data_IF_887986568147
#
_entry.id   IF_887986568147
#
_cell.length_a   1.000
_cell.length_b   1.000
_cell.length_c   1.000
_cell.angle_alpha   90.00
_cell.angle_beta   90.00
_cell.angle_gamma   90.00
#
_symmetry.space_group_name_H-M   'P 1'
#
loop_
_entity.id
_entity.type
_entity.pdbx_description
1 polymer ?
#
# COMPACT_ATOMS: atom_id res chain seq x y z
N UNK A 1 22.93 -5.26 -36.30
CA UNK A 1 24.32 -4.62 -36.09
C UNK A 1 25.52 -5.64 -36.24
N UNK A 2 25.21 -6.73 -35.48
CA UNK A 2 26.12 -8.32 -34.70
C UNK A 2 26.23 -9.16 -36.11
N UNK A 3 25.28 -9.57 -36.92
CA UNK A 3 25.34 -10.25 -37.97
C UNK A 3 25.92 -9.85 -38.98
N UNK A 4 26.29 -8.37 -39.39
CA UNK A 4 26.34 -7.70 -40.52
C UNK A 4 27.93 -8.06 -40.32
N UNK A 5 28.81 -7.64 -39.36
CA UNK A 5 29.95 -7.96 -39.19
C UNK A 5 30.75 -9.25 -39.59
N UNK A 6 30.39 -10.06 -39.06
CA UNK A 6 30.87 -11.73 -39.35
C UNK A 6 30.73 -12.05 -40.72
N UNK A 7 29.54 -11.28 -41.45
CA UNK A 7 29.57 -11.47 -42.55
C UNK A 7 30.35 -10.74 -43.42
N UNK A 8 30.81 -9.63 -43.42
CA UNK A 8 32.15 -8.78 -43.80
C UNK A 8 33.33 -9.35 -43.45
N UNK A 9 33.47 -10.22 -42.24
CA UNK A 9 34.59 -10.99 -41.41
C UNK A 9 35.11 -11.99 -42.95
N UNK A 10 33.71 -12.94 -43.22
CA UNK A 10 33.84 -14.42 -43.74
C UNK A 10 34.01 -13.63 -45.63
N UNK A 11 33.42 -12.90 -46.03
CA UNK A 11 33.65 -12.28 -47.44
C UNK A 11 35.20 -11.98 -47.39
N UNK A 12 35.66 -11.22 -46.30
CA UNK A 12 37.61 -10.78 -46.39
C UNK A 12 38.09 -12.31 -46.33
N UNK A 13 38.41 -12.89 -45.79
CA UNK A 13 38.47 -14.50 -45.37
C UNK A 13 38.92 -15.46 -46.91
N UNK A 14 37.29 -15.29 -47.74
CA UNK A 14 37.21 -15.99 -49.14
C UNK A 14 37.69 -15.24 -50.10
N UNK A 15 37.76 -13.69 -49.86
CA UNK A 15 38.46 -12.86 -51.20
C UNK A 15 40.40 -13.53 -50.79
N UNK A 16 40.60 -13.38 -49.63
CA UNK A 16 42.08 -13.60 -49.54
C UNK A 16 42.05 -15.16 -49.73
N UNK A 17 41.16 -16.33 -49.93
CA UNK A 17 41.94 -17.67 -50.11
C UNK A 17 41.98 -17.82 -51.82
N UNK A 18 40.99 -17.23 -52.61
CA UNK A 18 41.06 -16.81 -53.46
C UNK A 18 42.46 -16.30 -54.62
N UNK A 19 42.72 -14.80 -53.80
CA UNK A 19 44.20 -14.63 -54.27
C UNK A 19 45.09 -15.55 -53.97
N UNK A 20 45.38 -16.63 -52.98
CA UNK A 20 46.09 -17.80 -52.84
C UNK A 20 46.09 -18.53 -53.78
N UNK A 21 44.82 -18.64 -54.47
CA UNK A 21 44.49 -19.82 -55.35
C UNK A 21 44.97 -19.44 -57.03
N UNK A 22 45.17 -18.37 -56.92
CA UNK A 22 45.24 -17.57 -58.52
C UNK A 22 47.26 -17.59 -58.03
N UNK A 23 47.96 -18.02 -58.56
CA UNK A 23 49.67 -18.24 -58.14
C UNK A 23 50.16 -16.89 -58.73
N UNK A 24 49.33 -16.17 -59.97
CA UNK A 24 50.22 -15.00 -60.43
C UNK A 24 49.68 -13.40 -60.08
N UNK A 25 49.12 -13.75 -59.11
CA UNK A 25 48.70 -12.75 -57.83
C UNK A 25 50.38 -12.28 -57.15
N UNK A 26 50.62 -13.20 -56.28
CA UNK A 26 51.54 -13.21 -55.26
C UNK A 26 52.97 -13.56 -55.43
N UNK A 27 53.84 -12.65 -55.23
CA UNK A 27 55.39 -13.29 -55.18
C UNK A 27 55.78 -14.57 -54.51
N UNK A 28 56.15 -15.48 -54.57
CA UNK A 28 56.82 -16.50 -54.10
C UNK A 28 57.20 -16.36 -52.88
N UNK A 29 58.04 -15.45 -52.31
CA UNK A 29 58.61 -14.90 -51.24
C UNK A 29 57.49 -14.19 -50.31
N UNK A 30 56.44 -13.62 -50.94
CA UNK A 30 55.28 -13.25 -49.76
C UNK A 30 53.85 -14.67 -49.51
N UNK A 31 53.87 -15.13 -50.46
CA UNK A 31 53.21 -16.64 -50.07
C UNK A 31 52.68 -17.53 -48.81
N UNK A 32 54.31 -17.94 -48.61
CA UNK A 32 54.34 -18.45 -47.43
C UNK A 32 53.82 -17.35 -46.11
N UNK A 33 54.06 -16.04 -45.78
CA UNK A 33 54.04 -15.17 -44.76
C UNK A 33 52.31 -14.92 -44.86
N UNK A 34 51.71 -14.73 -46.02
CA UNK A 34 50.43 -14.14 -46.48
C UNK A 34 49.60 -15.41 -45.76
N UNK A 35 49.72 -16.86 -46.04
CA UNK A 35 48.92 -17.83 -45.43
C UNK A 35 49.28 -18.22 -44.02
N UNK A 36 50.17 -17.85 -43.14
CA UNK A 36 50.46 -18.22 -41.60
C UNK A 36 49.14 -16.92 -41.13
N UNK A 37 49.43 -15.58 -42.10
CA UNK A 37 48.59 -14.45 -41.65
C UNK A 37 47.05 -14.84 -41.73
N UNK A 38 46.74 -15.73 -43.11
CA UNK A 38 45.17 -15.82 -43.32
C UNK A 38 44.91 -17.21 -42.59
N UNK A 39 45.52 -18.18 -42.32
CA UNK A 39 45.25 -19.13 -40.70
C UNK A 39 45.28 -18.25 -39.31
N UNK A 40 45.85 -17.46 -39.41
CA UNK A 40 45.70 -16.97 -37.92
C UNK A 40 44.68 -16.11 -38.15
N UNK A 41 44.14 -15.43 -38.92
CA UNK A 41 43.39 -14.54 -39.07
C UNK A 41 41.74 -15.56 -39.11
N UNK A 42 41.62 -16.78 -39.78
CA UNK A 42 40.57 -17.79 -39.72
C UNK A 42 40.13 -18.56 -38.31
N UNK A 43 41.62 -18.44 -37.59
CA UNK A 43 41.42 -19.13 -36.11
C UNK A 43 40.94 -18.26 -35.01
N UNK A 44 41.16 -16.74 -35.57
CA UNK A 44 41.10 -15.84 -34.72
C UNK A 44 39.36 -15.30 -35.14
N UNK A 45 38.88 -15.34 -36.19
CA UNK A 45 37.57 -15.43 -36.26
C UNK A 45 36.71 -15.92 -35.79
N UNK A 46 37.27 -17.76 -35.83
CA UNK A 46 36.41 -19.02 -35.19
C UNK A 46 36.17 -18.60 -33.66
N UNK A 47 37.71 -18.63 -33.14
CA UNK A 47 37.49 -18.10 -31.51
C UNK A 47 36.22 -16.72 -31.52
N UNK A 48 36.35 -15.76 -32.30
CA UNK A 48 35.13 -14.44 -32.26
C UNK A 48 33.85 -14.89 -32.32
N UNK A 49 33.86 -15.75 -33.12
CA UNK A 49 32.15 -16.73 -33.65
C UNK A 49 31.84 -17.48 -32.17
N UNK A 50 33.02 -18.16 -31.51
CA UNK A 50 32.83 -18.57 -30.32
C UNK A 50 32.46 -17.75 -29.04
N UNK A 51 33.10 -16.70 -28.80
CA UNK A 51 33.09 -15.84 -27.74
C UNK A 51 31.85 -15.32 -27.81
N UNK A 52 31.31 -14.74 -29.31
CA UNK A 52 29.73 -13.97 -29.20
C UNK A 52 28.25 -14.78 -29.08
N UNK A 53 28.80 -16.45 -29.39
CA UNK A 53 27.84 -17.60 -28.74
C UNK A 53 27.69 -17.43 -27.53
N UNK A 54 28.67 -17.85 -26.91
CA UNK A 54 28.76 -17.91 -25.49
C UNK A 54 28.19 -16.51 -24.75
N UNK A 55 28.53 -15.45 -25.20
CA UNK A 55 27.75 -14.09 -25.18
C UNK A 55 26.31 -13.66 -25.06
N UNK A 56 25.82 -14.30 -26.26
CA UNK A 56 24.58 -14.68 -26.38
C UNK A 56 24.20 -15.38 -25.26
N UNK A 57 24.35 -16.93 -24.93
CA UNK A 57 23.92 -17.76 -24.51
C UNK A 57 23.86 -16.97 -23.36
N UNK A 58 24.81 -16.78 -22.41
CA UNK A 58 25.19 -16.10 -20.99
C UNK A 58 23.85 -14.98 -21.01
N UNK A 59 24.06 -14.10 -22.11
CA UNK A 59 22.78 -12.97 -21.73
C UNK A 59 21.20 -13.66 -21.71
N UNK A 60 20.82 -14.34 -22.42
CA UNK A 60 19.53 -14.99 -22.61
C UNK A 60 19.94 -15.76 -21.66
N UNK A 61 20.28 -16.63 -20.50
CA UNK A 61 20.33 -17.29 -19.20
C UNK A 61 19.93 -15.94 -18.28
N UNK A 62 21.27 -15.43 -18.45
CA UNK A 62 20.65 -13.63 -16.99
C UNK A 62 19.44 -13.13 -17.57
N UNK A 63 18.56 -13.28 -18.65
CA UNK A 63 17.24 -12.63 -18.54
C UNK A 63 16.87 -13.38 -18.57
N UNK A 64 16.56 -15.14 -18.72
CA UNK A 64 15.68 -15.50 -17.98
C UNK A 64 16.04 -15.77 -16.69
N UNK A 65 16.79 -15.98 -15.78
CA UNK A 65 17.39 -16.05 -14.09
C UNK A 65 16.41 -14.75 -13.70
N UNK A 66 16.69 -13.02 -14.24
CA UNK A 66 15.96 -12.33 -14.28
C UNK A 66 14.61 -12.15 -14.00
N UNK A 67 14.08 -12.67 -14.88
CA UNK A 67 12.33 -12.46 -15.50
C UNK A 67 11.86 -13.82 -14.44
N UNK A 68 12.64 -14.78 -13.77
CA UNK A 68 12.05 -15.38 -13.02
C UNK A 68 12.43 -14.86 -11.65
N UNK A 69 13.38 -14.29 -11.47
CA UNK A 69 13.30 -13.36 -9.84
C UNK A 69 12.40 -12.53 -9.79
N UNK A 70 12.23 -11.77 -10.78
CA UNK A 70 10.89 -10.96 -10.79
C UNK A 70 9.65 -11.47 -10.57
N UNK A 71 8.91 -12.70 -11.08
CA UNK A 71 7.84 -13.37 -10.91
C UNK A 71 7.65 -14.15 -9.58
N UNK A 72 9.14 -14.46 -8.80
CA UNK A 72 8.98 -14.69 -7.50
C UNK A 72 9.35 -13.61 -6.43
N UNK A 73 9.46 -13.02 -7.35
CA UNK A 73 9.62 -11.44 -5.55
C UNK A 73 8.12 -10.95 -6.14
N UNK A 74 7.45 -10.59 -7.75
CA UNK A 74 6.11 -9.92 -7.42
C UNK A 74 5.26 -11.45 -6.20
N UNK A 75 5.62 -12.44 -6.21
CA UNK A 75 4.44 -13.54 -5.53
C UNK A 75 4.70 -13.53 -4.27
N UNK A 76 6.13 -13.23 -4.25
CA UNK A 76 6.28 -13.20 -2.23
C UNK A 76 6.16 -11.82 -1.71
N UNK A 77 5.75 -10.92 -2.56
CA UNK A 77 5.08 -9.49 -2.19
C UNK A 77 3.34 -9.14 -1.59
N UNK A 78 2.79 -10.67 -2.56
CA UNK A 78 1.47 -10.62 -1.68
C UNK A 78 1.26 -10.96 0.07
N UNK A 79 2.51 -12.16 0.24
CA UNK A 79 2.30 -12.28 1.36
C UNK A 79 2.97 -11.42 2.48
N UNK A 80 3.63 -10.10 2.34
CA UNK A 80 3.85 -9.40 2.96
C UNK A 80 2.81 -8.09 2.81
N UNK A 81 3.48 -7.21 3.51
CA UNK A 81 2.92 -5.95 3.51
C UNK A 81 3.66 -5.25 2.91
N UNK A 82 3.00 -3.90 1.55
CA UNK A 82 3.92 -3.64 0.57
C UNK A 82 5.43 -3.03 1.08
N UNK A 83 5.21 -2.37 2.81
CA UNK A 83 6.08 -1.60 3.46
C UNK A 83 7.32 -2.29 3.95
N UNK A 84 7.00 -3.67 4.41
CA UNK A 84 7.85 -4.65 4.86
C UNK A 84 8.17 -5.32 3.73
N UNK A 85 7.50 -5.52 2.84
CA UNK A 85 8.21 -6.01 1.71
C UNK A 85 9.72 -5.40 1.00
N UNK A 86 9.40 -4.10 1.46
CA UNK A 86 9.84 -2.82 0.59
C UNK A 86 11.69 -2.62 1.42
N UNK A 87 11.30 -2.97 2.88
CA UNK A 87 12.17 -2.28 3.45
C UNK A 87 12.79 -3.58 3.57
N UNK A 88 12.59 -5.00 3.49
CA UNK A 88 13.54 -6.36 3.03
C UNK A 88 14.32 -6.15 1.75
N UNK A 89 13.74 -5.63 0.76
CA UNK A 89 14.34 -5.46 -0.24
C UNK A 89 15.41 -4.52 -0.21
N UNK A 90 15.47 -2.97 0.14
CA UNK A 90 16.12 -2.06 0.20
C UNK A 90 17.19 -2.81 1.09
N UNK A 91 17.02 -3.49 2.02
CA UNK A 91 18.05 -4.01 3.00
C UNK A 91 18.26 -3.40 3.90
N UNK A 92 17.28 -2.31 4.23
CA UNK A 92 16.64 -1.52 5.59
C UNK A 92 16.55 -2.50 6.75
N UNK A 93 15.47 -3.78 6.45
CA UNK A 93 14.82 -4.28 7.44
C UNK A 93 15.62 -5.81 7.09
N UNK A 94 16.73 -6.29 8.69
CA UNK A 94 17.42 -7.70 8.06
C UNK A 94 16.16 -8.90 8.50
N UNK A 95 16.43 -10.00 7.94
CA UNK A 95 15.42 -11.46 8.07
C UNK A 95 16.12 -11.86 9.32
N UNK A 96 16.25 -11.25 10.40
CA UNK A 96 16.52 -12.12 11.53
C UNK A 96 15.54 -11.91 13.05
N UNK A 97 15.97 -12.74 13.68
CA UNK A 97 14.74 -12.84 14.71
C UNK A 97 15.85 -11.57 15.92
N UNK A 98 14.56 -10.21 15.19
CA UNK A 98 15.13 -8.70 15.70
C UNK A 98 13.60 -7.97 16.09
N UNK A 99 13.57 -7.51 17.27
CA UNK A 99 12.42 -6.62 18.23
C UNK A 99 13.26 -5.52 18.77
N UNK A 100 12.18 -4.42 18.36
CA UNK A 100 12.40 -3.06 18.90
C UNK A 100 10.84 -2.84 20.10
N UNK A 101 11.25 -1.93 20.65
CA UNK A 101 10.65 -0.98 21.27
C UNK A 101 10.09 0.70 20.59
N UNK A 102 8.24 0.15 20.05
CA UNK A 102 8.51 1.52 19.43
C UNK A 102 6.99 2.31 19.77
N UNK A 103 6.75 3.92 19.82
CA UNK A 103 5.61 4.28 19.99
C UNK A 103 5.26 3.61 18.27
N UNK A 104 3.87 3.16 18.84
CA UNK A 104 3.10 2.72 17.89
C UNK A 104 1.19 2.93 18.01
N UNK A 105 1.06 2.81 16.64
CA UNK A 105 -0.86 3.42 16.60
C UNK A 105 -0.89 1.94 16.15
N UNK A 106 -2.09 0.82 17.08
CA UNK A 106 -2.67 -0.11 16.55
C UNK A 106 -4.24 0.01 16.46
N UNK A 107 -4.34 -0.71 15.14
CA UNK A 107 -5.73 -0.40 14.82
C UNK A 107 -5.99 -2.20 14.57
N UNK A 108 -7.69 -2.58 15.38
CA UNK A 108 -7.94 -4.08 15.12
C UNK A 108 -9.19 -2.88 14.72
N UNK A 109 -10.25 -4.52 13.86
CA UNK A 109 -11.26 -4.24 12.99
C UNK A 109 -12.10 -5.68 12.93
N UNK A 110 -13.01 -6.07 12.97
CA UNK A 110 -13.78 -7.08 12.69
C UNK A 110 -15.40 -6.97 12.76
N UNK A 111 -15.54 -7.66 11.93
CA UNK A 111 -17.16 -7.90 11.37
C UNK A 111 -18.08 -8.51 11.94
N UNK A 112 -19.38 -7.67 12.31
CA UNK A 112 -19.62 -8.42 13.56
C UNK A 112 -20.88 -9.41 13.14
N UNK A 113 -20.96 -10.52 13.84
CA UNK A 113 -21.92 -11.93 13.37
C UNK A 113 -21.42 -12.06 11.66
N UNK A 114 -20.09 -11.85 11.38
CA UNK A 114 -19.36 -12.75 10.46
C UNK A 114 -19.56 -14.07 11.09
N UNK A 115 -19.72 -14.71 12.00
CA UNK A 115 -19.53 -16.06 12.40
C UNK A 115 -20.92 -16.81 12.22
N UNK A 116 -22.04 -16.21 12.20
CA UNK A 116 -23.50 -16.70 11.72
C UNK A 116 -23.51 -16.52 10.40
N UNK A 117 -22.91 -15.35 9.42
CA UNK A 117 -22.72 -15.38 7.92
C UNK A 117 -22.13 -17.00 7.62
N UNK A 118 -21.33 -17.22 8.28
CA UNK A 118 -20.48 -18.66 7.79
C UNK A 118 -21.27 -19.68 7.62
N UNK A 119 -22.04 -19.94 8.38
CA UNK A 119 -22.78 -21.11 8.60
C UNK A 119 -24.45 -20.65 8.04
N UNK A 120 -24.36 -20.20 7.43
CA UNK A 120 -25.57 -19.84 6.38
C UNK A 120 -25.33 -19.67 4.82
N UNK A 121 -23.76 -19.17 4.79
CA UNK A 121 -23.73 -18.77 3.01
C UNK A 121 -22.94 -19.99 2.26
N UNK A 122 -22.86 -20.08 1.30
CA UNK A 122 -22.28 -21.02 0.25
C UNK A 122 -20.70 -20.49 0.53
N UNK A 123 -19.73 -21.53 0.96
CA UNK A 123 -18.50 -21.50 0.87
C UNK A 123 -18.02 -20.46 -0.23
N UNK A 124 -18.31 -20.63 -1.47
CA UNK A 124 -18.04 -19.96 -2.68
C UNK A 124 -18.44 -18.18 -2.51
N UNK A 125 -19.67 -17.83 -1.97
CA UNK A 125 -20.26 -16.48 -2.05
C UNK A 125 -19.76 -15.88 -1.03
N UNK A 126 -18.97 -16.64 0.68
CA UNK A 126 -18.74 -16.17 1.62
C UNK A 126 -17.07 -15.75 0.98
N UNK A 127 -16.28 -16.79 0.42
CA UNK A 127 -15.52 -16.49 0.03
C UNK A 127 -15.27 -15.01 -1.17
N UNK A 128 -15.79 -15.48 -1.72
CA UNK A 128 -15.69 -13.90 -2.83
C UNK A 128 -16.04 -12.55 -1.74
N UNK A 129 -16.90 -12.43 -1.09
CA UNK A 129 -17.64 -11.37 -0.03
C UNK A 129 -16.62 -11.05 0.47
N UNK A 130 -15.58 -12.22 1.62
CA UNK A 130 -14.82 -11.33 2.20
C UNK A 130 -13.26 -11.35 1.49
N UNK A 131 -13.16 -11.85 0.54
CA UNK A 131 -12.29 -11.30 -0.67
C UNK A 131 -11.90 -10.10 -0.77
N UNK A 132 -13.48 -9.61 -1.33
CA UNK A 132 -14.03 -8.60 -1.53
C UNK A 132 -13.63 -7.33 -0.60
N UNK A 133 -14.01 -7.64 0.35
CA UNK A 133 -14.04 -6.71 1.38
C UNK A 133 -12.53 -6.42 1.92
N UNK A 134 -11.52 -7.44 2.35
CA UNK A 134 -10.32 -7.64 2.68
C UNK A 134 -9.81 -6.69 1.58
N UNK A 135 -9.60 -6.82 0.23
CA UNK A 135 -9.33 -6.03 -0.31
C UNK A 135 -9.50 -4.73 -0.93
N UNK A 136 -10.33 -3.99 -0.93
CA UNK A 136 -10.77 -2.97 -0.24
C UNK A 136 -10.42 -2.33 0.69
N UNK A 137 -10.20 -2.81 2.23
CA UNK A 137 -10.10 -2.72 3.33
C UNK A 137 -8.35 -2.70 3.13
N UNK A 138 -7.85 -3.05 2.41
CA UNK A 138 -6.15 -3.15 2.41
C UNK A 138 -5.80 -2.18 1.29
N UNK A 139 -6.39 -1.91 0.33
CA UNK A 139 -5.95 -0.56 -0.19
C UNK A 139 -5.95 0.53 0.68
N UNK A 140 -7.25 0.80 1.33
CA UNK A 140 -7.27 1.83 2.02
C UNK A 140 -6.02 2.16 3.09
N UNK A 141 -5.78 0.76 3.67
CA UNK A 141 -4.52 0.77 4.84
C UNK A 141 -3.71 1.12 4.09
N UNK A 142 -2.95 0.61 2.74
CA UNK A 142 -1.67 1.06 2.51
C UNK A 142 -1.77 2.58 1.53
N UNK A 143 -2.89 3.02 1.41
CA UNK A 143 -2.89 4.43 1.32
C UNK A 143 -2.59 5.53 2.10
N UNK A 144 -3.47 4.99 3.29
CA UNK A 144 -2.58 6.07 4.55
C UNK A 144 -1.82 5.63 5.14
N UNK A 145 -0.59 4.30 4.70
CA UNK A 145 0.54 3.86 4.76
C UNK A 145 0.29 3.45 6.46
N UNK A 146 -0.66 2.56 6.46
CA UNK A 146 -0.74 1.20 7.95
C UNK A 146 -0.03 0.43 6.79
N UNK A 147 0.84 -0.34 8.30
CA UNK A 147 1.50 -1.66 7.88
C UNK A 147 -0.04 -2.87 8.19
N UNK A 148 -0.08 -3.37 7.62
CA UNK A 148 -1.14 -5.10 7.27
C UNK A 148 -0.23 -5.78 8.04
N UNK A 149 -0.23 -6.03 9.27
CA UNK A 149 0.13 -7.20 9.92
C UNK A 149 -0.51 -8.30 9.48
N UNK A 150 -1.46 -8.78 9.99
CA UNK A 150 -2.99 -10.08 9.62
C UNK A 150 -3.75 -10.03 9.43
N UNK A 151 -4.46 -10.68 8.71
CA UNK A 151 -5.76 -10.94 8.45
C UNK A 151 -6.46 -12.37 9.60
N UNK A 152 -7.23 -12.30 10.54
CA UNK A 152 -7.67 -12.98 11.88
C UNK A 152 -8.92 -13.23 11.40
N UNK A 153 -8.97 -14.49 10.22
CA UNK A 153 -10.35 -14.52 9.50
C UNK A 153 -10.65 -13.40 8.95
N UNK A 154 -12.00 -12.75 9.48
CA UNK A 154 -12.71 -11.02 8.94
C UNK A 154 -11.78 -10.41 9.63
N UNK A 155 -11.19 -10.57 10.81
CA UNK A 155 -10.37 -8.84 11.32
C UNK A 155 -9.22 -9.00 11.30
N UNK A 156 -9.00 -7.30 11.07
CA UNK A 156 -7.63 -6.72 10.61
C UNK A 156 -7.01 -6.32 11.48
N UNK A 157 -5.72 -6.58 11.93
CA UNK A 157 -5.14 -5.79 12.32
C UNK A 157 -3.50 -4.95 11.72
N UNK A 158 -3.58 -3.63 11.84
CA UNK A 158 -2.82 -3.06 11.05
C UNK A 158 -2.47 -2.00 12.17
N UNK A 159 -0.97 -1.45 11.58
CA UNK A 159 -0.29 -0.50 13.33
C UNK A 159 0.49 0.28 11.98
N UNK A 160 0.58 1.52 12.95
CA UNK A 160 1.56 2.69 12.20
C UNK A 160 2.56 3.18 13.05
N UNK A 161 3.49 3.62 12.41
CA UNK A 161 5.12 4.08 13.46
C UNK A 161 6.17 2.75 13.00
N UNK A 162 5.41 2.25 12.29
CA UNK A 162 7.01 1.26 11.45
C UNK A 162 6.11 0.33 10.33
N UNK A 163 7.45 0.07 9.23
CA UNK A 163 9.00 0.64 9.42
C UNK A 163 8.89 2.10 9.17
N UNK A 164 7.84 2.48 8.47
CA UNK A 164 7.63 3.86 8.16
C UNK A 164 7.02 4.35 9.54
N UNK A 165 7.95 6.04 10.00
CA UNK A 165 7.22 6.49 11.10
C UNK A 165 7.23 7.89 10.95
N UNK A 166 6.16 8.82 10.85
CA UNK A 166 5.95 10.38 10.59
C UNK A 166 5.62 11.17 11.80
N UNK A 167 5.77 10.80 12.99
CA UNK A 167 5.92 11.12 13.87
C UNK A 167 4.42 10.64 14.52
N UNK A 168 4.35 10.95 15.83
CA UNK A 168 3.00 9.71 16.47
C UNK A 168 2.02 10.28 16.37
N UNK A 169 1.69 11.79 16.21
CA UNK A 169 0.51 12.33 16.27
C UNK A 169 -0.01 12.15 14.65
N UNK A 170 0.97 12.40 13.76
CA UNK A 170 0.83 12.18 12.31
C UNK A 170 0.06 10.56 12.04
N UNK A 171 1.11 9.26 12.63
CA UNK A 171 0.60 8.02 12.73
C UNK A 171 -0.62 7.80 13.36
N UNK A 172 -1.35 8.64 13.97
CA UNK A 172 -2.20 8.31 14.83
C UNK A 172 -3.28 8.73 14.19
N UNK A 173 -3.34 10.28 13.23
CA UNK A 173 -4.55 10.63 12.61
C UNK A 173 -4.27 9.87 11.05
N UNK A 174 -3.89 9.87 11.11
CA UNK A 174 -3.86 8.88 9.72
C UNK A 174 -4.04 6.98 9.73
N UNK A 175 -3.99 6.53 11.24
CA UNK A 175 -4.67 5.43 11.50
C UNK A 175 -6.28 5.75 11.73
N UNK A 176 -6.53 6.97 12.42
CA UNK A 176 -8.13 7.23 12.44
C UNK A 176 -8.83 7.64 11.12
N UNK A 177 -8.15 8.83 10.12
CA UNK A 177 -8.61 9.16 9.23
C UNK A 177 -9.06 7.43 8.31
N UNK A 178 -7.75 6.66 8.20
CA UNK A 178 -7.99 5.07 7.35
C UNK A 178 -9.04 4.63 8.12
N UNK A 179 -9.27 4.74 9.11
CA UNK A 179 -10.39 3.69 9.99
C UNK A 179 -12.08 4.50 9.72
N UNK A 180 -12.20 5.94 9.29
CA UNK A 180 -13.29 6.90 9.08
C UNK A 180 -13.53 6.53 7.22
N UNK A 181 -12.19 6.29 6.76
CA UNK A 181 -12.69 5.97 4.99
C UNK A 181 -13.15 4.46 4.93
N UNK A 182 -12.48 3.66 5.96
CA UNK A 182 -13.09 2.04 5.82
C UNK A 182 -14.33 2.07 5.90
N UNK A 183 -15.09 2.70 7.57
CA UNK A 183 -16.45 2.76 7.66
C UNK A 183 -17.41 3.39 6.29
N UNK A 184 -16.53 4.16 5.86
CA UNK A 184 -17.51 4.79 4.62
C UNK A 184 -17.45 3.73 3.41
N UNK A 185 -16.96 3.16 2.98
CA UNK A 185 -15.92 1.96 1.92
C UNK A 185 -17.21 0.78 2.28
N UNK A 186 -17.48 0.52 3.82
CA UNK A 186 -17.92 -0.23 3.60
C UNK A 186 -19.46 0.01 3.49
N UNK A 187 -20.13 1.22 3.93
CA UNK A 187 -21.14 1.68 2.91
C UNK A 187 -21.65 1.44 2.11
N UNK A 188 -20.59 1.58 1.16
CA UNK A 188 -20.76 1.37 -0.50
C UNK A 188 -20.61 -0.36 -0.76
N UNK A 189 -19.73 -1.30 0.05
CA UNK A 189 -19.79 -2.25 -0.13
C UNK A 189 -21.28 -3.15 0.09
N UNK A 190 -22.25 -2.81 1.12
CA UNK A 190 -23.10 -2.91 1.43
C UNK A 190 -24.32 -2.90 0.65
N UNK A 191 -24.27 -1.77 0.09
CA UNK A 191 -25.18 -1.11 -1.45
C UNK A 191 -24.73 -2.21 -2.42
N UNK A 192 -24.06 -2.54 -2.38
CA UNK A 192 -22.89 -3.86 -3.62
C UNK A 192 -23.93 -5.04 -3.50
N UNK A 193 -23.25 -5.29 -2.24
CA UNK A 193 -23.75 -6.72 -1.57
C UNK A 193 -25.07 -7.08 -1.50
N UNK A 194 -26.23 -6.22 -0.84
CA UNK A 194 -27.77 -5.83 -0.75
C UNK A 194 -28.14 -6.44 -2.49
N UNK A 195 -27.52 -5.61 -3.32
CA UNK A 195 -27.97 -5.94 -4.98
C UNK A 195 -27.78 -7.46 -5.22
N UNK A 196 -26.74 -7.93 -4.76
CA UNK A 196 -26.11 -9.32 -4.75
C UNK A 196 -26.80 -10.52 -4.08
N UNK A 197 -28.02 -10.04 -3.32
CA UNK A 197 -28.96 -11.30 -2.73
C UNK A 197 -28.53 -11.15 -0.91
N UNK A 198 -27.65 -10.26 -0.90
CA UNK A 198 -27.17 -10.55 0.50
C UNK A 198 -28.10 -9.31 1.33
N UNK A 199 -29.04 -10.31 2.53
CA UNK A 199 -29.79 -9.64 3.13
C UNK A 199 -29.86 -9.18 4.22
N UNK A 200 -28.47 -9.59 4.77
CA UNK A 200 -28.32 -8.86 6.35
C UNK A 200 -26.79 -7.64 6.04
N UNK A 201 -27.09 -6.82 6.94
CA UNK A 201 -25.60 -5.76 6.92
C UNK A 201 -25.04 -6.49 7.28
N UNK A 202 -23.49 -6.68 7.10
CA UNK A 202 -22.34 -6.57 7.83
C UNK A 202 -21.84 -5.23 8.88
N UNK A 203 -21.80 -5.18 9.68
CA UNK A 203 -21.06 -3.81 10.27
C UNK A 203 -19.98 -4.41 10.74
N UNK A 204 -19.10 -3.05 10.78
CA UNK A 204 -17.89 -3.06 11.43
C UNK A 204 -17.69 -2.12 12.84
N UNK A 205 -16.63 -3.05 13.54
CA UNK A 205 -16.41 -2.52 14.85
C UNK A 205 -14.70 -2.51 14.48
N UNK A 206 -14.25 -1.33 15.23
CA UNK A 206 -12.95 -0.59 15.18
C UNK A 206 -12.46 -0.68 16.83
N UNK A 207 -11.35 -1.07 16.87
CA UNK A 207 -10.74 -0.44 18.15
C UNK A 207 -9.48 0.28 17.57
N UNK A 208 -9.06 1.41 18.01
CA UNK A 208 -7.79 2.08 18.12
C UNK A 208 -6.95 2.64 19.81
N UNK A 209 -5.70 1.83 19.68
CA UNK A 209 -4.38 2.45 20.76
C UNK A 209 -3.72 2.69 20.44
N UNK A 210 -3.13 3.85 21.13
CA UNK A 210 -1.72 4.48 20.80
C UNK A 210 -0.52 4.12 22.27
N UNK A 211 0.55 3.45 21.70
CA UNK A 211 1.52 3.43 22.98
C UNK A 211 2.90 2.64 22.88
N UNK A 212 3.43 1.97 23.66
CA UNK A 212 4.92 1.11 23.62
C UNK A 212 4.68 0.05 22.84
N UNK A 213 4.75 -0.54 21.70
CA UNK A 213 4.84 -1.85 21.85
C UNK A 213 6.08 -2.42 21.16
N UNK A 214 6.54 -3.93 21.18
CA UNK A 214 7.84 -4.51 20.59
C UNK A 214 7.31 -5.09 19.39
N UNK A 215 7.46 -4.33 18.33
CA UNK A 215 7.72 -4.73 16.51
C UNK A 215 8.71 -5.32 16.08
N UNK A 216 8.72 -6.00 15.15
CA UNK A 216 10.22 -6.81 14.49
C UNK A 216 9.68 -8.06 14.19
N UNK A 217 10.81 -9.52 13.91
CA UNK A 217 10.81 -10.28 13.76
C UNK A 217 10.26 -11.30 14.65
N UNK A 218 9.30 -12.31 14.87
CA UNK A 218 9.24 -12.81 16.20
C UNK A 218 8.74 -14.33 15.31
N UNK A 219 8.98 -15.77 15.87
CA UNK A 219 8.90 -16.61 15.23
C UNK A 219 10.45 -17.64 16.08
N UNK A 220 10.23 -18.77 14.71
CA UNK A 220 11.91 -19.62 15.22
C UNK A 220 12.68 -19.42 14.12
N UNK A 221 13.51 -20.52 13.90
CA UNK A 221 14.75 -20.21 13.04
C UNK A 221 14.30 -20.65 11.93
N UNK A 222 13.14 -21.62 11.62
CA UNK A 222 12.39 -21.88 10.22
C UNK A 222 11.40 -20.85 9.72
N UNK A 223 10.36 -19.65 10.67
CA UNK A 223 9.24 -19.36 10.31
C UNK A 223 9.48 -17.95 10.75
N UNK A 224 9.58 -17.14 10.25
CA UNK A 224 9.64 -15.15 11.06
C UNK A 224 8.05 -14.90 10.32
N UNK A 225 7.63 -14.19 11.29
CA UNK A 225 6.52 -13.44 11.64
C UNK A 225 6.80 -11.85 11.66
N UNK A 226 6.73 -10.49 10.85
CA UNK A 226 7.04 -9.27 11.14
C UNK A 226 5.53 -8.96 11.76
N UNK A 227 5.95 -9.15 13.32
CA UNK A 227 4.57 -8.57 14.02
C UNK A 227 4.64 -7.51 15.03
N UNK A 228 4.01 -7.50 16.13
CA UNK A 228 3.72 -6.16 16.80
C UNK A 228 3.03 -7.38 18.01
N UNK A 229 3.52 -7.16 19.25
CA UNK A 229 3.27 -7.60 20.33
C UNK A 229 3.32 -6.78 21.43
N UNK A 230 2.44 -6.87 22.58
CA UNK A 230 2.36 -6.21 23.87
C UNK A 230 0.84 -6.12 23.78
N UNK A 231 1.12 -5.66 25.58
CA UNK A 231 -0.21 -4.94 26.21
C UNK A 231 -1.09 -3.80 25.39
N UNK A 232 -0.45 -3.40 24.72
CA UNK A 232 -1.08 -2.15 24.04
C UNK A 232 -1.73 -2.93 22.75
N UNK A 233 -1.26 -3.79 22.42
CA UNK A 233 -2.08 -4.35 21.22
C UNK A 233 -3.26 -5.55 21.85
N UNK A 234 -2.69 -5.69 22.99
CA UNK A 234 -4.16 -6.89 23.45
C UNK A 234 -5.21 -5.52 23.96
N UNK A 235 -4.87 -4.32 24.27
CA UNK A 235 -5.65 -2.96 24.31
C UNK A 235 -6.79 -2.77 22.97
N UNK A 236 -5.99 -2.51 22.25
CA UNK A 236 -6.60 -2.42 21.08
C UNK A 236 -7.36 -3.45 20.74
N UNK A 237 -7.13 -4.69 21.07
CA UNK A 237 -8.48 -5.55 20.42
C UNK A 237 -9.82 -5.54 21.16
N UNK A 238 -9.24 -5.00 22.45
CA UNK A 238 -10.53 -5.07 23.65
C UNK A 238 -11.57 -3.43 23.26
N UNK A 239 -10.91 -2.41 22.66
CA UNK A 239 -11.24 -1.38 22.43
C UNK A 239 -12.14 -1.96 21.23
N UNK A 240 -11.85 -2.41 20.33
CA UNK A 240 -12.84 -2.96 19.13
C UNK A 240 -13.73 -3.84 19.84
N UNK A 241 -13.64 -4.64 20.40
CA UNK A 241 -14.98 -5.82 20.65
C UNK A 241 -15.89 -5.30 21.67
N UNK A 242 -15.31 -3.88 22.63
CA UNK A 242 -16.09 -3.05 23.13
C UNK A 242 -16.83 -1.97 22.57
N UNK A 243 -16.59 -1.76 21.13
CA UNK A 243 -17.11 -0.84 20.06
C UNK A 243 -18.45 -1.17 19.64
N UNK A 244 -19.29 0.04 19.60
CA UNK A 244 -20.27 -0.17 18.82
C UNK A 244 -20.44 -0.14 16.87
N UNK A 245 -21.68 -0.96 17.34
CA UNK A 245 -21.54 -1.04 15.13
C UNK A 245 -21.24 -0.19 14.63
N UNK A 246 -20.55 0.00 13.61
CA UNK A 246 -19.94 1.24 12.42
C UNK A 246 -19.43 2.01 13.53
N UNK A 247 -18.75 2.16 14.66
CA UNK A 247 -18.01 2.91 15.49
C UNK A 247 -16.49 2.61 15.43
N UNK A 248 -15.58 3.64 16.04
CA UNK A 248 -14.28 3.84 16.19
C UNK A 248 -14.24 4.00 17.18
N UNK A 249 -13.89 2.96 18.13
CA UNK A 249 -13.37 3.60 19.39
C UNK A 249 -11.93 3.07 19.66
N UNK A 250 -12.05 4.37 20.87
CA UNK A 250 -10.22 5.22 20.95
C UNK A 250 -9.85 5.14 22.46
N UNK A 251 -8.79 4.76 22.51
CA UNK A 251 -8.17 5.08 23.93
C UNK A 251 -7.51 6.67 24.12
N UNK A 252 -7.76 6.69 25.47
CA UNK A 252 -7.26 8.26 25.88
C UNK A 252 -6.20 8.86 25.33
N UNK A 253 -5.33 7.70 25.43
CA UNK A 253 -3.76 7.82 24.80
C UNK A 253 -3.70 8.30 23.09
N UNK A 254 -4.71 7.70 22.50
CA UNK A 254 -4.92 8.10 21.03
C UNK A 254 -5.44 9.58 21.16
N UNK A 255 -6.47 9.49 21.75
CA UNK A 255 -7.71 10.91 21.74
C UNK A 255 -6.50 11.88 22.09
N UNK A 256 -5.55 11.81 22.80
CA UNK A 256 -4.74 12.78 23.01
C UNK A 256 -3.99 13.16 21.96
N UNK A 257 -3.26 12.25 21.01
CA UNK A 257 -2.75 12.48 19.65
C UNK A 257 -3.62 13.23 18.70
N UNK A 258 -5.09 13.10 18.69
CA UNK A 258 -5.55 13.14 17.59
C UNK A 258 -6.97 14.60 17.82
N UNK A 259 -6.96 15.04 19.16
CA UNK A 259 -8.03 15.76 19.04
C UNK A 259 -7.89 16.70 19.06
N UNK A 260 -6.67 17.58 18.21
CA UNK A 260 -6.81 18.75 17.52
C UNK A 260 -7.43 18.81 16.51
N UNK A 261 -7.43 17.47 16.00
CA UNK A 261 -8.03 17.31 14.28
C UNK A 261 -9.22 16.12 14.15
N UNK A 262 -9.48 15.68 15.09
CA UNK A 262 -10.45 14.85 15.01
C UNK A 262 -11.23 15.06 16.10
N UNK A 263 -12.78 15.22 16.22
CA UNK A 263 -13.99 15.52 17.00
C UNK A 263 -14.07 14.13 17.33
N UNK A 264 -14.48 13.84 18.79
CA UNK A 264 -14.86 12.58 19.59
C UNK A 264 -15.45 12.92 20.39
N UNK A 265 -16.17 12.31 20.62
CA UNK A 265 -17.11 12.14 22.03
C UNK A 265 -16.76 11.14 23.13
N UNK A 266 -16.71 11.86 24.75
CA UNK A 266 -16.38 10.49 25.53
C UNK A 266 -17.14 9.09 26.03
N UNK A 267 -16.75 8.07 25.96
CA UNK A 267 -17.15 6.96 26.03
C UNK A 267 -17.38 6.23 27.60
N UNK A 268 -17.94 4.80 27.26
CA UNK A 268 -17.84 4.66 28.95
C UNK A 268 -16.08 4.48 29.02
N UNK A 269 -15.70 4.57 30.56
CA UNK A 269 -14.91 3.20 30.76
C UNK A 269 -14.77 1.78 30.45
N UNK A 270 -13.69 1.29 29.91
CA UNK A 270 -13.57 0.37 29.93
C UNK A 270 -12.60 -0.51 31.16
N UNK A 271 -12.92 -1.72 31.59
CA UNK A 271 -11.83 -2.70 31.95
C UNK A 271 -11.07 -3.98 31.44
N UNK A 272 -10.11 -3.44 31.79
CA UNK A 272 -9.44 -4.96 30.57
C UNK A 272 -8.35 -5.40 31.37
N UNK A 273 -8.42 -6.73 31.30
CA UNK A 273 -7.91 -7.63 31.94
C UNK A 273 -6.24 -7.65 31.43
N UNK A 274 -5.51 -7.21 32.62
CA UNK A 274 -4.34 -6.94 33.23
C UNK A 274 -3.85 -5.64 33.28
N UNK A 275 -4.70 -5.16 33.74
CA UNK A 275 -4.60 -3.55 33.33
C UNK A 275 -5.54 -3.20 34.67
N UNK A 276 -5.07 -2.60 35.99
CA UNK A 276 -5.50 -2.30 36.94
C UNK A 276 -6.32 -1.26 37.32
N UNK A 277 -6.58 -0.55 36.72
CA UNK A 277 -7.36 0.74 36.48
C UNK A 277 -8.56 0.81 35.10
N UNK A 278 -9.11 1.28 34.67
CA UNK A 278 -10.12 1.74 34.09
C UNK A 278 -9.69 2.63 32.80
N UNK A 279 -10.12 2.18 32.00
CA UNK A 279 -9.51 2.91 30.97
C UNK A 279 -10.52 3.72 29.90
N UNK A 280 -10.07 5.27 30.07
CA UNK A 280 -10.93 6.14 29.49
C UNK A 280 -11.23 6.00 27.93
N UNK A 281 -12.37 5.64 27.38
CA UNK A 281 -12.52 6.09 25.97
C UNK A 281 -13.06 6.62 25.09
N UNK A 282 -12.83 7.12 23.85
CA UNK A 282 -13.62 7.72 23.14
C UNK A 282 -14.02 7.25 21.86
N UNK A 283 -15.58 7.68 21.16
CA UNK A 283 -15.86 6.87 20.01
C UNK A 283 -15.62 8.72 18.75
N UNK A 284 -15.10 8.05 17.83
CA UNK A 284 -14.89 8.87 16.88
C UNK A 284 -16.13 9.45 16.32
N UNK A 285 -16.30 10.79 15.92
CA UNK A 285 -17.31 11.11 15.58
C UNK A 285 -17.10 11.66 13.69
N UNK A 286 -16.31 12.07 13.44
CA UNK A 286 -15.52 12.63 12.47
C UNK A 286 -14.43 13.44 12.42
N UNK A 287 -13.82 14.11 11.35
CA UNK A 287 -12.82 14.93 11.48
C UNK A 287 -13.20 16.58 11.96
N UNK A 288 -12.30 17.17 12.59
CA UNK A 288 -12.95 18.22 13.19
C UNK A 288 -13.28 19.48 12.54
N UNK A 289 -14.64 19.68 12.28
CA UNK A 289 -14.81 21.35 11.33
C UNK A 289 -13.63 22.14 11.23
N UNK A 290 -13.04 22.92 10.31
CA UNK A 290 -11.99 24.11 10.78
C UNK A 290 -12.93 25.23 11.49
N UNK A 291 -12.09 26.11 11.72
CA UNK A 291 -12.44 26.74 12.68
C UNK A 291 -13.63 27.91 11.92
N UNK A 292 -12.86 28.18 10.87
CA UNK A 292 -13.81 28.58 9.31
C UNK A 292 -15.40 27.89 9.20
N UNK A 293 -15.47 27.00 9.36
CA UNK A 293 -16.45 25.53 8.95
C UNK A 293 -17.31 25.77 10.51
N UNK A 294 -16.63 26.11 11.48
CA UNK A 294 -17.75 26.41 13.00
C UNK A 294 -18.14 27.99 13.14
N UNK A 295 -17.62 28.91 12.28
CA UNK A 295 -17.84 30.17 12.54
C UNK A 295 -19.22 30.45 11.02
N UNK A 296 -19.57 29.49 10.32
CA UNK A 296 -20.36 29.88 9.45
C UNK A 296 -21.61 29.93 10.00
N UNK A 297 -22.31 31.17 9.95
CA UNK A 297 -23.87 31.27 10.83
C UNK A 297 -24.82 30.49 9.58
N UNK A 298 -24.60 30.65 8.14
CA UNK A 298 -25.43 29.49 7.31
C UNK A 298 -24.42 29.02 6.45
N UNK A 299 -25.12 27.84 6.54
CA UNK A 299 -24.52 26.43 5.25
C UNK A 299 -25.34 25.76 4.75
N UNK A 300 -26.41 25.81 3.72
CA UNK A 300 -27.45 25.46 3.09
C UNK A 300 -27.35 25.56 1.60
N UNK A 301 -27.47 23.64 1.27
CA UNK A 301 -27.40 23.46 0.04
C UNK A 301 -28.73 22.96 -0.80
N UNK A 302 -29.54 23.49 -1.30
CA UNK A 302 -30.61 23.40 -1.87
C UNK A 302 -30.14 23.27 -3.60
N UNK A 303 -30.84 22.15 -4.72
CA UNK A 303 -30.65 22.35 -5.61
C UNK A 303 -30.83 23.44 -6.70
N UNK A 304 -29.35 24.42 -7.22
CA UNK A 304 -29.65 25.37 -7.78
C UNK A 304 -28.93 26.32 -6.76
N UNK A 305 -28.65 26.16 -5.70
CA UNK A 305 -28.41 26.98 -4.90
C UNK A 305 -27.18 26.23 -3.43
N UNK A 306 -25.86 27.06 -3.40
CA UNK A 306 -25.05 26.61 -2.52
C UNK A 306 -24.81 27.81 -1.93
N UNK A 307 -25.21 28.35 -0.80
CA UNK A 307 -25.15 29.31 0.33
C UNK A 307 -23.54 29.19 1.69
N UNK A 308 -22.82 29.31 1.77
CA UNK A 308 -21.74 29.46 2.59
C UNK A 308 -21.54 30.99 3.07
N UNK A 309 -22.39 31.24 4.50
CA UNK A 309 -21.74 32.86 5.00
C UNK A 309 -20.61 32.43 6.10
N UNK A 310 -19.65 32.96 6.06
CA UNK A 310 -18.92 33.10 7.13
C UNK A 310 -18.54 34.82 7.64
N UNK A 311 -19.16 35.41 8.67
CA UNK A 311 -19.24 36.77 8.90
C UNK A 311 -17.97 37.22 9.66
N UNK A 312 -17.05 36.47 10.19
CA UNK A 312 -15.82 36.45 10.32
C UNK A 312 -14.87 36.83 9.21
N UNK A 313 -14.95 36.35 8.46
CA UNK A 313 -14.07 36.58 7.33
C UNK A 313 -14.37 37.47 6.35
N UNK A 314 -15.75 38.38 6.27
CA UNK A 314 -16.34 39.13 5.31
C UNK A 314 -15.29 40.63 5.62
N UNK A 315 -14.51 40.80 5.17
CA UNK A 315 -13.73 42.33 5.09
C UNK A 315 -14.90 43.05 4.74
N UNK A 316 -15.83 43.46 3.10
CA UNK A 316 -16.37 43.79 2.67
C UNK A 316 -18.04 43.78 2.94
N UNK A 317 -18.39 44.33 4.27
CA UNK A 317 -19.44 43.93 4.51
C UNK A 317 -20.96 44.41 3.56
N UNK A 318 -20.51 45.48 2.82
CA UNK A 318 -21.28 46.56 2.08
C UNK A 318 -21.63 45.88 0.57
N UNK A 319 -20.26 45.56 0.16
CA UNK A 319 -20.26 44.48 -0.72
C UNK A 319 -20.87 42.78 -0.61
N UNK A 320 -20.92 42.13 0.04
CA UNK A 320 -21.66 41.14 0.67
C UNK A 320 -23.43 41.27 0.68
N UNK A 321 -23.52 42.07 1.80
CA UNK A 321 -24.98 42.53 1.24
C UNK A 321 -25.67 42.38 0.28
N UNK A 322 -24.54 43.58 -0.77
CA UNK A 322 -24.89 43.77 -2.36
C UNK A 322 -25.68 42.41 -2.73
N UNK A 323 -24.19 41.40 -2.62
CA UNK A 323 -24.28 40.13 -3.36
C UNK A 323 -25.32 39.31 -3.55
N UNK A 324 -25.44 39.42 -1.61
CA UNK A 324 -26.69 38.85 -1.26
C UNK A 324 -28.49 39.33 -1.81
N UNK A 325 -28.30 40.46 -1.77
CA UNK A 325 -29.95 41.50 -2.23
C UNK A 325 -29.62 41.25 -4.13
N UNK A 326 -28.79 41.17 -4.80
CA UNK A 326 -28.04 40.43 -5.86
C UNK A 326 -29.20 39.48 -6.35
N UNK A 327 -28.68 37.97 -5.91
CA UNK A 327 -28.97 36.62 -5.41
C UNK A 327 -30.53 36.44 -5.11
N UNK A 328 -30.68 37.54 -4.34
CA UNK A 328 -32.42 37.35 -4.20
C UNK A 328 -32.87 38.09 -4.94
N UNK A 329 -33.14 39.17 -5.86
CA UNK A 329 -33.72 39.59 -6.92
C UNK A 329 -33.44 38.93 -8.19
N UNK A 330 -32.87 37.93 -8.28
CA UNK A 330 -32.31 37.06 -9.16
C UNK A 330 -33.33 35.78 -9.19
N UNK A 331 -34.09 35.69 -7.99
CA UNK A 331 -34.82 34.28 -7.51
C UNK A 331 -36.31 35.16 -7.64
N UNK A 332 -36.42 36.14 -6.90
CA UNK A 332 -37.72 36.80 -7.40
C UNK A 332 -38.45 37.00 -8.66
N UNK A 333 -37.29 37.80 -10.09
CA UNK A 333 -37.36 37.79 -11.09
C UNK A 333 -38.09 36.71 -12.03
N UNK A 334 -38.21 35.34 -11.74
CA UNK A 334 -38.26 33.79 -12.04
C UNK A 334 -39.35 33.99 -11.54
N UNK A 335 -40.46 34.46 -10.95
CA UNK A 335 -41.77 33.88 -10.88
C UNK A 335 -42.92 34.96 -11.85
#
# INVERSE_FOLDING_TARGET
MKTNLLETEEEVIKKARQLLENSDVLNPSAQKPFLELLKAYEKLNKDLKRLIRLSDRNQDRLNNVNSRLEDFSSKLSKYFSPQVYESIFSGELDVSVQSARKPLTIFFSDLQNFTELTERLEPEILTDLLTNYLTEMSRIAIKWGGTIDKFIGDAILIFFGDPIHNGNNQDAIACVSMALEMLERLKLLRSKWRKRGLSRELNLRIGIHSGICTVGNFGSEDRLDYTVIGNNVNLASRLESNAKKNTILISEDTYLLVKDKVNCEIAEEISVKGISYPIQTYIVKGFAKSKSELEAVITEKIPGLNLSLYPSEIDNREGAIKLLNDAINLIEEKD
#
